data_IF_589093397742
#
_entry.id   IF_589093397742
#
_cell.length_a   1.000
_cell.length_b   1.000
_cell.length_c   1.000
_cell.angle_alpha   90.00
_cell.angle_beta   90.00
_cell.angle_gamma   90.00
#
_symmetry.space_group_name_H-M   'P 1'
#
loop_
_entity.id
_entity.type
_entity.pdbx_description
1 polymer ?
#
# COMPACT_ATOMS: atom_id res chain seq x y z
N UNK A 1 28.40 -15.26 16.51
CA UNK A 1 26.95 -15.66 17.02
C UNK A 1 26.36 -14.45 16.62
N UNK A 2 26.68 -13.43 16.48
CA UNK A 2 25.51 -11.76 16.15
C UNK A 2 25.79 -11.68 14.67
N UNK A 3 26.42 -11.75 14.35
CA UNK A 3 26.50 -11.65 12.96
C UNK A 3 25.79 -12.75 12.05
N UNK A 4 25.64 -14.17 12.30
CA UNK A 4 25.40 -15.41 11.85
C UNK A 4 24.04 -15.07 12.35
N UNK A 5 22.99 -15.16 13.65
CA UNK A 5 21.93 -14.44 14.07
C UNK A 5 20.94 -14.01 13.04
N UNK A 6 22.29 -12.45 12.88
CA UNK A 6 21.41 -11.73 11.62
C UNK A 6 21.11 -12.49 10.70
N UNK A 7 22.03 -12.71 9.48
CA UNK A 7 22.12 -13.46 8.58
C UNK A 7 20.96 -14.16 8.71
N UNK A 8 20.81 -15.07 9.63
CA UNK A 8 19.64 -16.25 9.46
C UNK A 8 18.09 -15.60 9.75
N UNK A 9 17.93 -14.13 10.47
CA UNK A 9 17.13 -13.34 10.50
C UNK A 9 16.68 -13.01 8.59
N UNK A 10 17.61 -12.65 8.17
CA UNK A 10 17.27 -11.75 6.56
C UNK A 10 16.97 -13.03 5.54
N UNK A 11 18.00 -13.99 6.20
CA UNK A 11 17.32 -15.35 5.25
C UNK A 11 15.80 -15.49 5.34
N UNK A 12 15.30 -16.35 6.90
CA UNK A 12 14.19 -16.36 7.19
C UNK A 12 12.97 -15.37 6.63
N UNK A 13 13.50 -13.96 6.96
CA UNK A 13 12.84 -12.90 6.24
C UNK A 13 12.01 -12.79 4.43
N UNK A 14 13.56 -13.10 3.90
CA UNK A 14 13.36 -13.81 2.61
C UNK A 14 12.07 -14.54 2.32
N UNK A 15 12.95 -16.38 2.51
CA UNK A 15 11.84 -17.21 2.49
C UNK A 15 10.50 -16.82 2.68
N UNK A 16 9.62 -16.09 3.70
CA UNK A 16 8.46 -15.36 3.90
C UNK A 16 8.01 -14.72 3.05
N UNK A 17 8.92 -13.95 2.21
CA UNK A 17 8.40 -13.30 1.03
C UNK A 17 7.98 -13.80 -0.30
N UNK A 18 8.66 -14.93 -0.49
CA UNK A 18 8.93 -15.85 -1.46
C UNK A 18 7.84 -16.67 -1.21
N UNK A 19 7.32 -17.87 -0.13
CA UNK A 19 5.96 -18.05 0.16
C UNK A 19 5.09 -17.53 -0.14
N UNK A 20 4.86 -15.61 0.45
CA UNK A 20 3.56 -15.52 0.20
C UNK A 20 3.53 -14.92 -1.43
N UNK A 21 4.49 -14.68 -1.95
CA UNK A 21 4.09 -14.82 -3.43
C UNK A 21 3.74 -16.10 -4.24
N UNK A 22 3.91 -17.05 -3.82
CA UNK A 22 3.86 -18.69 -4.29
C UNK A 22 2.20 -18.46 -4.00
N UNK A 23 1.93 -17.97 -2.39
CA UNK A 23 0.97 -18.16 -1.90
C UNK A 23 -0.76 -17.53 -2.92
N UNK A 24 0.20 -15.59 -3.30
CA UNK A 24 -0.83 -15.47 -4.38
C UNK A 24 -1.16 -15.76 -5.29
N UNK A 25 -0.02 -16.14 -6.32
CA UNK A 25 0.47 -16.86 -7.38
C UNK A 25 -1.01 -18.16 -7.23
N UNK A 26 -0.95 -18.96 -6.27
CA UNK A 26 -2.04 -20.17 -6.46
C UNK A 26 -3.25 -19.79 -6.25
N UNK A 27 -3.41 -18.58 -5.32
CA UNK A 27 -4.85 -18.08 -4.87
C UNK A 27 -5.14 -17.29 -6.62
N UNK A 28 -4.37 -16.78 -7.78
CA UNK A 28 -4.79 -16.12 -8.84
C UNK A 28 -5.47 -16.94 -9.11
N UNK A 29 -4.42 -18.62 -9.48
CA UNK A 29 -4.77 -19.11 -9.96
C UNK A 29 -5.84 -19.98 -10.01
N UNK A 30 -6.38 -20.09 -8.33
CA UNK A 30 -7.63 -21.29 -8.46
C UNK A 30 -8.95 -20.23 -8.19
N UNK A 31 -8.76 -19.42 -8.09
CA UNK A 31 -9.53 -17.86 -7.94
C UNK A 31 -9.53 -16.80 -9.20
N UNK A 32 -9.25 -17.26 -10.51
CA UNK A 32 -8.78 -15.84 -11.27
C UNK A 32 -10.00 -14.56 -11.12
N UNK A 33 -11.22 -15.02 -10.76
CA UNK A 33 -11.92 -13.75 -10.93
C UNK A 33 -11.89 -12.56 -9.27
N UNK A 34 -10.73 -13.18 -8.86
CA UNK A 34 -10.55 -12.24 -7.83
C UNK A 34 -9.46 -10.74 -8.37
N UNK A 35 -9.18 -10.63 -9.47
CA UNK A 35 -8.67 -10.05 -10.93
C UNK A 35 -9.68 -8.40 -10.47
N UNK A 36 -11.07 -8.90 -10.22
CA UNK A 36 -11.66 -7.51 -10.40
C UNK A 36 -13.15 -8.06 -9.42
N UNK A 37 -13.16 -8.83 -8.72
CA UNK A 37 -14.27 -9.05 -7.56
C UNK A 37 -13.06 -9.48 -6.10
N UNK A 38 -13.96 -9.31 -5.03
CA UNK A 38 -13.30 -9.77 -3.61
C UNK A 38 -13.47 -11.04 -3.71
N UNK A 39 -12.56 -11.85 -3.12
CA UNK A 39 -12.12 -13.04 -2.76
C UNK A 39 -13.34 -13.61 -2.01
N UNK A 40 -13.66 -12.68 -1.02
CA UNK A 40 -14.96 -13.09 0.25
C UNK A 40 -16.10 -12.36 -0.78
N UNK A 41 -17.03 -12.87 -1.20
CA UNK A 41 -18.52 -12.14 -2.02
C UNK A 41 -19.25 -11.53 -1.03
N UNK A 42 -19.20 -11.68 -0.21
CA UNK A 42 -19.39 -10.66 1.27
C UNK A 42 -19.99 -9.32 1.43
N UNK A 43 -18.35 -9.36 0.69
CA UNK A 43 -17.81 -7.77 0.25
C UNK A 43 -18.50 -7.15 -1.23
N UNK A 44 -18.82 -7.79 -1.97
CA UNK A 44 -19.05 -7.49 -3.44
C UNK A 44 -19.95 -6.05 -3.24
N UNK A 45 -20.80 -6.37 -2.05
CA UNK A 45 -21.84 -4.82 -2.23
C UNK A 45 -21.28 -3.57 -1.31
N UNK A 46 -19.75 -3.51 -1.05
CA UNK A 46 -19.71 -2.14 -0.67
C UNK A 46 -19.95 -0.91 -1.54
N UNK A 47 -20.28 -0.04 -0.91
CA UNK A 47 -20.48 0.84 -1.63
C UNK A 47 -19.20 2.11 -1.43
N UNK A 48 -18.99 2.16 -2.69
CA UNK A 48 -17.73 3.32 -2.61
C UNK A 48 -17.76 4.78 -3.14
N UNK A 49 -16.82 5.39 -2.66
CA UNK A 49 -17.19 6.69 -3.10
C UNK A 49 -16.77 7.19 -4.53
N UNK A 50 -17.31 7.72 -5.48
CA UNK A 50 -17.02 8.15 -6.71
C UNK A 50 -16.60 9.21 -6.90
N UNK A 51 -16.06 9.62 -5.69
CA UNK A 51 -15.08 11.00 -6.17
C UNK A 51 -13.73 11.31 -7.10
N UNK A 52 -13.82 11.52 -7.96
CA UNK A 52 -12.39 11.79 -9.16
C UNK A 52 -11.77 12.66 -8.10
N UNK A 53 -12.24 13.91 -7.76
CA UNK A 53 -11.16 14.80 -7.36
C UNK A 53 -10.52 13.93 -6.20
N UNK A 54 -10.64 13.86 -5.27
CA UNK A 54 -10.52 12.66 -4.21
C UNK A 54 -8.96 11.87 -4.70
N UNK A 55 -9.82 10.55 -5.96
CA UNK A 55 -8.72 10.08 -6.22
C UNK A 55 -7.67 10.77 -7.01
N UNK A 56 -7.70 11.57 -8.03
CA UNK A 56 -6.95 12.59 -8.49
C UNK A 56 -5.81 13.04 -7.73
N UNK A 57 -6.24 14.00 -6.30
CA UNK A 57 -5.16 14.29 -5.57
C UNK A 57 -4.64 13.16 -4.70
N UNK A 58 -5.51 11.97 -4.63
CA UNK A 58 -4.39 10.86 -4.19
C UNK A 58 -3.41 10.72 -5.15
N UNK A 59 -3.54 10.20 -6.69
CA UNK A 59 -2.75 9.85 -7.59
C UNK A 59 -1.50 10.87 -7.74
N UNK A 60 -1.96 11.97 -7.45
CA UNK A 60 -0.61 13.26 -7.06
C UNK A 60 0.24 13.58 -6.41
N UNK A 61 -0.62 12.94 -5.15
CA UNK A 61 0.18 12.94 -4.35
C UNK A 61 0.11 14.48 -3.38
N UNK A 62 -1.12 14.55 -3.46
CA UNK A 62 -1.63 16.06 -2.91
C UNK A 62 -2.85 16.16 -2.10
N UNK A 63 -2.80 14.93 -1.16
CA UNK A 63 -4.00 14.44 -0.59
C UNK A 63 -3.54 15.92 1.06
N UNK A 64 -2.73 16.31 1.05
CA UNK A 64 -2.16 16.77 2.23
C UNK A 64 -1.84 16.29 3.87
N UNK A 65 -1.92 14.90 3.42
CA UNK A 65 -1.21 13.95 4.40
C UNK A 65 0.42 13.93 3.24
N UNK A 66 1.37 14.19 4.44
CA UNK A 66 2.71 14.52 4.29
C UNK A 66 3.34 12.78 3.79
N UNK A 67 3.07 12.09 4.40
CA UNK A 67 3.28 10.80 4.22
C UNK A 67 2.77 10.30 3.09
N UNK A 68 1.80 10.28 2.95
CA UNK A 68 0.86 9.82 2.06
C UNK A 68 1.09 10.55 0.32
N UNK A 69 1.60 11.72 0.60
CA UNK A 69 1.82 12.55 -0.39
C UNK A 69 3.29 12.40 -1.06
N UNK A 70 4.34 11.53 0.23
CA UNK A 70 5.83 11.28 -0.63
C UNK A 70 5.59 10.08 -0.60
N UNK A 71 4.97 9.20 -0.47
CA UNK A 71 4.83 8.10 -1.32
C UNK A 71 4.31 7.97 -3.02
N UNK A 72 3.58 8.41 -2.70
CA UNK A 72 2.55 8.10 -3.96
C UNK A 72 4.02 9.77 -4.98
N UNK A 73 3.96 10.76 -4.61
CA UNK A 73 5.59 11.40 -5.27
C UNK A 73 6.57 10.28 -5.54
N UNK A 74 6.92 9.67 -5.01
CA UNK A 74 8.04 8.74 -5.15
C UNK A 74 7.85 7.72 -6.24
N UNK A 75 6.23 7.16 -5.80
CA UNK A 75 6.31 6.35 -7.21
C UNK A 75 5.95 6.88 -8.19
N UNK A 76 5.38 8.05 -8.32
CA UNK A 76 5.71 8.65 -9.88
C UNK A 76 6.16 9.22 -10.29
N UNK A 77 7.40 9.36 -9.85
CA UNK A 77 8.51 9.56 -10.25
C UNK A 77 9.46 8.81 -10.54
N UNK A 78 9.96 7.79 -9.62
CA UNK A 78 10.65 6.73 -9.90
C UNK A 78 10.14 4.87 -10.00
N UNK A 79 8.86 5.39 -9.85
CA UNK A 79 8.15 3.68 -10.73
C UNK A 79 8.52 2.75 -9.14
N UNK A 80 9.17 3.34 -8.10
CA UNK A 80 8.97 1.81 -6.86
C UNK A 80 8.34 3.10 -5.89
N UNK A 81 7.99 2.02 -4.83
CA UNK A 81 7.80 2.67 -3.46
C UNK A 81 7.98 1.56 -2.38
N UNK A 82 8.90 1.65 -1.42
CA UNK A 82 9.10 0.94 -0.01
C UNK A 82 7.51 0.33 0.13
N UNK A 83 7.59 -1.14 0.65
CA UNK A 83 6.42 -1.81 1.28
C UNK A 83 5.42 -1.09 1.98
N UNK A 84 6.23 -0.20 2.91
CA UNK A 84 5.57 0.07 4.04
C UNK A 84 4.79 1.69 4.05
N UNK A 85 5.20 2.01 2.87
CA UNK A 85 4.70 3.36 1.63
C UNK A 85 3.20 3.04 1.26
N UNK A 86 3.74 1.74 0.69
CA UNK A 86 2.32 0.88 -0.15
C UNK A 86 1.08 0.40 0.93
N UNK A 87 1.79 0.44 2.34
CA UNK A 87 0.21 -0.11 3.06
C UNK A 87 -0.26 1.29 3.43
N UNK A 88 0.16 2.10 3.84
CA UNK A 88 -0.14 3.39 4.21
C UNK A 88 -0.76 4.23 2.71
N UNK A 89 -0.20 4.30 1.87
CA UNK A 89 -1.29 5.03 0.71
C UNK A 89 -2.43 4.04 0.03
N UNK A 90 -2.41 2.92 0.13
CA UNK A 90 -3.65 2.17 0.12
C UNK A 90 -4.73 2.32 1.09
N UNK A 91 -3.84 2.01 2.42
CA UNK A 91 -5.04 1.93 3.50
C UNK A 91 -5.97 3.65 3.72
N UNK A 92 -5.00 4.77 3.21
CA UNK A 92 -5.52 5.96 2.92
C UNK A 92 -6.79 6.39 1.95
N UNK A 93 -5.91 5.59 0.79
CA UNK A 93 -7.22 5.86 -0.42
C UNK A 93 -8.14 4.92 0.23
N UNK A 94 -8.40 3.89 0.82
CA UNK A 94 -9.68 2.76 0.82
C UNK A 94 -10.35 2.76 2.44
N UNK A 95 -9.76 3.47 3.11
CA UNK A 95 -10.23 3.64 4.51
C UNK A 95 -10.37 5.21 5.12
N UNK A 96 -9.86 6.02 4.12
CA UNK A 96 -10.19 7.09 4.83
C UNK A 96 -10.94 7.92 3.58
N UNK A 97 -10.63 7.68 2.35
CA UNK A 97 -10.96 8.25 1.16
C UNK A 97 -12.32 7.50 0.63
N UNK A 98 -12.26 6.14 0.66
CA UNK A 98 -13.52 5.11 0.93
C UNK A 98 -13.60 4.99 -0.77
N UNK A 99 -12.52 5.10 -1.40
CA UNK A 99 -12.44 4.59 -2.70
C UNK A 99 -12.16 3.19 -2.76
N UNK A 100 -12.48 2.51 -4.36
CA UNK A 100 -12.07 1.39 -5.19
C UNK A 100 -11.15 1.23 -4.96
N UNK A 101 -10.84 -0.19 -3.66
CA UNK A 101 -9.23 -0.79 -4.06
C UNK A 101 -9.10 -0.75 -5.41
N UNK A 102 -9.92 -1.12 -6.55
CA UNK A 102 -9.64 -1.79 -7.84
C UNK A 102 -8.67 -0.41 -8.53
N UNK A 103 -9.27 0.42 -8.11
CA UNK A 103 -8.87 1.70 -8.48
C UNK A 103 -7.52 1.83 -8.33
N UNK A 104 -6.95 1.88 -7.22
CA UNK A 104 -6.11 1.68 -6.48
C UNK A 104 -4.36 0.94 -6.64
N UNK A 105 -5.20 -0.27 -7.40
CA UNK A 105 -4.49 -1.25 -7.69
C UNK A 105 -4.26 -1.57 -9.30
N UNK A 106 -4.97 -0.47 -10.12
CA UNK A 106 -4.84 -0.66 -11.73
C UNK A 106 -4.07 0.57 -11.88
N UNK A 107 -4.14 1.56 -10.64
CA UNK A 107 -2.69 2.83 -10.24
C UNK A 107 -1.15 2.52 -10.36
N UNK A 108 -1.50 1.73 -9.62
CA UNK A 108 -0.19 0.80 -9.08
C UNK A 108 0.36 0.05 -10.40
N UNK A 109 -0.46 -0.85 -11.02
CA UNK A 109 -0.08 -1.84 -12.11
C UNK A 109 0.64 -0.46 -13.41
N UNK A 110 -0.01 0.59 -13.42
CA UNK A 110 1.04 1.19 -14.26
C UNK A 110 1.86 1.93 -13.86
N UNK A 111 2.28 2.18 -12.89
CA UNK A 111 3.38 2.87 -12.34
C UNK A 111 4.59 2.25 -11.52
N UNK A 112 4.26 1.21 -11.16
CA UNK A 112 5.61 0.01 -9.83
C UNK A 112 6.13 -0.94 -11.32
N UNK A 113 7.80 -0.29 -11.39
CA UNK A 113 8.39 -1.33 -12.41
C UNK A 113 8.60 -3.03 -11.94
N UNK A 114 8.16 -3.00 -10.74
CA UNK A 114 8.53 -3.85 -9.74
C UNK A 114 7.19 -4.60 -9.90
N UNK A 115 6.03 -4.47 -10.64
CA UNK A 115 4.70 -5.02 -10.71
C UNK A 115 4.28 -6.44 -10.66
N UNK A 116 3.64 -7.11 -10.08
CA UNK A 116 3.57 -8.46 -9.94
C UNK A 116 1.89 -8.69 -9.65
N UNK A 117 1.20 -9.18 -11.14
CA UNK A 117 0.01 -9.12 -10.82
C UNK A 117 -1.01 -9.87 -9.46
N UNK A 118 -0.51 -11.22 -9.43
CA UNK A 118 -1.00 -11.51 -8.03
C UNK A 118 -0.52 -11.28 -6.65
N UNK A 119 0.37 -11.05 -6.28
CA UNK A 119 1.05 -10.17 -5.35
C UNK A 119 0.33 -8.89 -4.86
N UNK A 120 0.46 -8.30 -6.19
CA UNK A 120 -0.50 -6.60 -6.21
C UNK A 120 -2.21 -6.92 -6.11
N UNK A 121 -2.78 -7.43 -6.60
CA UNK A 121 -4.27 -7.82 -6.47
C UNK A 121 -4.63 -8.71 -5.29
N UNK A 122 -3.53 -9.39 -4.65
CA UNK A 122 -3.88 -10.08 -3.12
C UNK A 122 -3.52 -8.91 -1.88
N UNK A 123 -2.48 -8.38 -2.31
CA UNK A 123 -2.38 -7.12 -1.26
C UNK A 123 -3.04 -5.78 -1.34
N UNK A 124 -3.82 -5.41 -2.15
CA UNK A 124 -4.80 -4.64 -2.43
C UNK A 124 -6.52 -5.04 -1.69
N UNK A 125 -6.50 -6.23 -2.13
CA UNK A 125 -7.29 -6.89 -1.16
C UNK A 125 -7.52 -7.25 0.18
N UNK A 126 -6.14 -7.49 0.78
CA UNK A 126 -5.82 -7.62 1.93
C UNK A 126 -5.86 -6.47 2.59
N UNK A 127 -5.93 -5.36 2.08
CA UNK A 127 -5.83 -3.67 2.85
C UNK A 127 -7.49 -3.37 2.92
N UNK A 128 -7.68 -3.82 1.77
CA UNK A 128 -9.45 -4.08 1.69
C UNK A 128 -10.14 -4.25 2.80
N UNK A 129 -9.58 -5.35 3.11
CA UNK A 129 -10.12 -6.52 4.42
C UNK A 129 -11.05 -7.66 3.71
N UNK A 130 -10.88 -7.78 2.41
CA UNK A 130 -11.72 -8.75 1.50
C UNK A 130 -11.31 -9.56 1.14
N UNK A 131 -9.86 -9.76 0.68
CA UNK A 131 -9.02 -11.03 0.78
C UNK A 131 -8.98 -12.08 1.59
N UNK A 132 -7.84 -12.88 0.96
CA UNK A 132 -7.07 -14.26 1.95
C UNK A 132 -6.29 -13.41 3.17
N UNK A 133 -6.40 -13.88 4.07
CA UNK A 133 -5.84 -13.20 5.75
C UNK A 133 -6.07 -12.21 5.76
N UNK A 134 -7.48 -11.76 5.24
CA UNK A 134 -7.39 -9.91 5.57
C UNK A 134 -7.37 -9.54 6.44
N UNK A 135 -6.51 -8.38 7.00
CA UNK A 135 -6.49 -7.27 7.94
C UNK A 135 -7.96 -7.27 8.14
N UNK A 136 -8.09 -6.93 9.85
CA UNK A 136 -9.44 -6.59 10.18
C UNK A 136 -9.87 -5.40 9.33
N UNK A 137 -11.27 -5.10 9.46
CA UNK A 137 -12.13 -4.42 8.41
C UNK A 137 -11.52 -2.99 9.38
N UNK A 138 -11.24 -2.69 10.41
CA UNK A 138 -10.76 -1.87 11.10
C UNK A 138 -9.53 -1.39 11.50
N UNK A 139 -8.85 -2.27 10.77
CA UNK A 139 -7.15 -1.54 10.90
C UNK A 139 -7.18 -0.59 9.89
N UNK A 140 -6.85 0.21 10.10
CA UNK A 140 -6.52 1.87 9.50
C UNK A 140 -5.26 2.24 9.86
N UNK A 141 -4.37 2.34 8.84
CA UNK A 141 -3.03 2.70 8.67
C UNK A 141 -3.24 4.28 9.07
N UNK A 142 -3.23 4.92 10.63
CA UNK A 142 -3.25 6.26 10.35
C UNK A 142 -1.60 6.99 10.12
N UNK A 143 -2.30 7.90 8.78
CA UNK A 143 -1.07 8.61 8.30
C UNK A 143 -0.38 9.54 9.17
N UNK A 144 -0.89 10.14 10.25
CA UNK A 144 -0.23 10.79 11.22
C UNK A 144 0.43 10.09 12.11
N UNK A 145 0.25 8.82 12.56
CA UNK A 145 1.10 7.63 13.47
C UNK A 145 2.16 6.87 13.04
N UNK A 146 1.42 6.33 11.42
CA UNK A 146 2.33 6.38 10.50
C UNK A 146 3.92 7.43 10.53
N UNK A 147 3.60 8.27 10.22
CA UNK A 147 4.57 9.36 10.14
C UNK A 147 5.60 9.84 11.13
N UNK A 148 5.25 9.80 12.41
CA UNK A 148 5.52 9.67 13.74
C UNK A 148 6.40 8.53 14.21
N UNK A 149 5.69 7.46 13.31
CA UNK A 149 6.80 6.35 13.74
C UNK A 149 7.63 5.79 12.86
N UNK A 150 7.76 6.30 11.61
CA UNK A 150 8.29 5.83 10.83
C UNK A 150 9.31 6.80 9.66
N UNK A 151 8.80 8.03 10.22
CA UNK A 151 9.62 8.78 9.45
C UNK A 151 9.83 10.02 10.40
N UNK A 152 9.98 9.97 11.66
CA UNK A 152 9.83 10.88 13.06
C UNK A 152 10.86 12.50 12.42
N UNK A 153 11.67 12.34 11.87
CA UNK A 153 12.53 13.40 11.46
C UNK A 153 11.88 13.94 10.17
N UNK A 154 11.24 13.67 9.74
CA UNK A 154 10.48 13.88 8.42
C UNK A 154 11.35 14.12 7.24
N UNK A 155 12.74 13.04 7.38
CA UNK A 155 13.23 12.88 6.31
C UNK A 155 12.60 12.44 5.25
N UNK A 156 11.95 11.12 5.04
CA UNK A 156 11.28 11.09 3.98
C UNK A 156 10.37 11.76 3.40
N UNK A 157 9.82 12.09 3.82
CA UNK A 157 8.85 13.47 3.51
C UNK A 157 9.06 14.67 3.30
N UNK A 158 10.49 15.17 3.91
CA UNK A 158 10.76 16.39 2.72
C UNK A 158 11.44 16.02 1.94
N UNK A 159 12.27 14.94 1.72
CA UNK A 159 13.09 14.22 0.43
C UNK A 159 11.87 14.83 -1.13
N UNK A 160 10.73 14.20 -0.64
CA UNK A 160 9.52 13.90 -1.79
C UNK A 160 8.15 14.94 -2.07
N UNK A 161 8.06 15.84 -0.77
CA UNK A 161 7.41 17.04 -0.58
C UNK A 161 8.20 17.99 0.11
N UNK A 162 8.96 18.51 -1.22
CA UNK A 162 10.16 19.56 -0.90
C UNK A 162 9.60 20.76 -0.45
N UNK A 163 8.33 21.20 -0.88
CA UNK A 163 7.70 22.69 -0.30
C UNK A 163 7.53 22.51 1.69
N UNK A 164 7.77 21.39 1.88
CA UNK A 164 7.90 20.94 3.52
C UNK A 164 9.16 21.11 4.34
N UNK A 165 10.10 21.33 3.56
CA UNK A 165 11.61 21.07 3.79
C UNK A 165 12.26 22.49 4.90
N UNK A 166 11.55 23.50 4.60
CA UNK A 166 11.38 24.72 6.11
C UNK A 166 10.83 24.45 7.41
N UNK A 167 9.64 23.17 7.39
CA UNK A 167 8.70 23.29 8.28
C UNK A 167 9.49 21.85 9.32
N UNK A 168 9.64 22.70 10.59
CA UNK A 168 10.16 21.92 11.50
C UNK A 168 9.59 20.28 12.06
N UNK A 169 10.22 19.09 12.10
CA UNK A 169 9.30 18.01 12.28
C UNK A 169 9.34 17.86 13.90
N UNK A 170 8.07 17.41 14.21
CA UNK A 170 7.51 17.71 15.47
C UNK A 170 7.99 16.30 16.59
#
# INVERSE_FOLDING_TARGET
VRETANIFKKVTALYRQLIWREFYAHLLNDFPYVLGKPLKSQYSSIKWSSSLKKFECWCKGETGFPIVDAGMREMNITGYMHNRSRLIVASFLIKTLLIDWRKGEKYFASKLFDYEQASNVGNWQWVAGCGADAAPYFRIFNPILQGEKFDKEGIYVKKWVPELNKVPAK
#
